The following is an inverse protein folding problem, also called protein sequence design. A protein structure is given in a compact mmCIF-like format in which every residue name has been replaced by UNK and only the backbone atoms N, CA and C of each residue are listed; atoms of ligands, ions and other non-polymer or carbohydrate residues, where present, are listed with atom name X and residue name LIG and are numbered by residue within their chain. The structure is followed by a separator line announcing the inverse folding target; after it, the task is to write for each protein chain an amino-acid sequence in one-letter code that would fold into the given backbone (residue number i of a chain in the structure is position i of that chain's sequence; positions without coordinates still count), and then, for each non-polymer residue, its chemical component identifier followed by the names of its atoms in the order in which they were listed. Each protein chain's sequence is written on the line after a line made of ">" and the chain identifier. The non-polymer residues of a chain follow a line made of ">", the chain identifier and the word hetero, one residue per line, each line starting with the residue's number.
data_IF_422496745498
#
_entry.id   IF_422496745498
#
_cell.length_a   1.000
_cell.length_b   1.000
_cell.length_c   1.000
_cell.angle_alpha   90.00
_cell.angle_beta   90.00
_cell.angle_gamma   90.00
#
_symmetry.space_group_name_H-M   'P 1'
#
loop_
_entity.id
_entity.type
_entity.pdbx_description
1 polymer ?
#
# COMPACT_ATOMS: atom_id res chain seq x y z
N UNK A 1 -20.35 -21.37 -6.83
CA UNK A 1 -19.94 -20.00 -6.90
C UNK A 1 -21.47 -18.94 -7.70
N UNK A 2 -22.03 -18.26 -7.08
CA UNK A 2 -23.27 -17.02 -7.24
C UNK A 2 -22.17 -16.30 -8.27
N UNK A 3 -23.07 -15.99 -9.42
CA UNK A 3 -22.16 -14.59 -10.05
C UNK A 3 -23.38 -13.75 -9.83
N UNK A 4 -22.82 -12.05 -9.53
CA UNK A 4 -23.39 -11.50 -9.82
C UNK A 4 -23.21 -10.37 -10.82
N UNK A 5 -23.92 -9.21 -11.45
CA UNK A 5 -23.66 -8.48 -12.34
C UNK A 5 -23.12 -7.09 -11.54
N UNK A 6 -22.09 -6.55 -12.04
CA UNK A 6 -21.79 -5.10 -11.81
C UNK A 6 -21.94 -3.92 -12.48
N UNK A 7 -22.70 -3.21 -13.00
CA UNK A 7 -22.34 -1.88 -13.76
C UNK A 7 -21.12 -1.30 -13.53
N UNK A 8 -20.30 -0.46 -14.71
CA UNK A 8 -19.57 -0.37 -14.97
C UNK A 8 -19.70 0.58 -16.02
N UNK A 9 -18.95 2.05 -16.38
CA UNK A 9 -19.02 3.08 -17.06
C UNK A 9 -18.00 2.16 -18.45
N UNK A 10 -18.63 2.46 -19.93
CA UNK A 10 -17.88 2.12 -21.21
C UNK A 10 -16.14 2.65 -20.71
N UNK A 11 -16.06 3.68 -20.59
CA UNK A 11 -14.87 4.21 -20.07
C UNK A 11 -14.03 3.39 -19.84
N UNK A 12 -14.61 2.88 -18.60
CA UNK A 12 -13.92 2.40 -17.47
C UNK A 12 -13.75 0.57 -17.80
N UNK A 13 -14.50 -0.56 -18.68
CA UNK A 13 -14.59 -1.44 -19.53
C UNK A 13 -13.53 -1.43 -20.36
N UNK A 14 -13.53 -0.45 -21.60
CA UNK A 14 -12.20 -0.25 -22.63
C UNK A 14 -10.99 -0.40 -21.73
N UNK A 15 -10.53 0.23 -20.44
CA UNK A 15 -9.79 0.69 -19.49
C UNK A 15 -9.26 -0.83 -19.34
N UNK A 16 -10.00 -1.66 -18.60
CA UNK A 16 -9.45 -2.99 -18.42
C UNK A 16 -9.22 -3.68 -19.44
N UNK A 17 -10.15 -3.76 -20.79
CA UNK A 17 -9.96 -4.40 -21.95
C UNK A 17 -8.14 -4.27 -21.85
N UNK A 18 -7.98 -3.09 -22.26
CA UNK A 18 -6.84 -2.57 -22.59
C UNK A 18 -5.43 -3.05 -21.23
N UNK A 19 -5.82 -3.41 -20.50
CA UNK A 19 -5.01 -4.03 -19.34
C UNK A 19 -4.87 -5.62 -19.30
N UNK A 20 -5.29 -6.10 -20.11
CA UNK A 20 -5.19 -7.96 -20.29
C UNK A 20 -3.20 -7.43 -20.89
N UNK A 21 -3.28 -8.89 -19.48
CA UNK A 21 -1.91 -9.36 -20.26
C UNK A 21 -2.14 -10.73 -21.22
N UNK A 22 -2.82 -11.29 -21.46
CA UNK A 22 -2.79 -12.54 -22.21
C UNK A 22 -4.10 -12.27 -22.77
N UNK A 23 -4.45 -12.65 -24.10
CA UNK A 23 -5.66 -12.49 -24.86
C UNK A 23 -7.01 -13.45 -24.36
N UNK A 24 -6.50 -14.31 -23.92
CA UNK A 24 -7.94 -15.34 -22.54
C UNK A 24 -8.12 -14.47 -21.30
N UNK A 25 -7.12 -13.77 -21.16
CA UNK A 25 -7.25 -12.93 -19.48
C UNK A 25 -8.96 -12.77 -19.22
N UNK A 26 -9.18 -13.12 -18.01
CA UNK A 26 -10.79 -12.79 -17.65
C UNK A 26 -11.58 -11.68 -17.04
N UNK A 27 -12.10 -10.36 -16.96
CA UNK A 27 -12.06 -9.49 -16.00
C UNK A 27 -12.21 -9.17 -14.62
N UNK A 28 -12.53 -10.82 -14.11
CA UNK A 28 -12.63 -11.18 -13.00
C UNK A 28 -11.11 -11.26 -12.12
N UNK A 29 -10.18 -11.73 -13.08
CA UNK A 29 -8.96 -12.07 -12.77
C UNK A 29 -8.40 -10.81 -12.77
N UNK A 30 -8.58 -9.93 -13.69
CA UNK A 30 -7.87 -8.30 -13.63
C UNK A 30 -8.75 -7.50 -12.33
N UNK A 31 -9.68 -7.76 -12.00
CA UNK A 31 -9.95 -6.85 -11.07
C UNK A 31 -9.69 -7.50 -9.53
N UNK A 32 -9.34 -8.52 -9.43
CA UNK A 32 -8.68 -10.08 -8.59
C UNK A 32 -7.53 -8.99 -8.00
N UNK A 33 -6.77 -8.96 -9.13
CA UNK A 33 -4.99 -8.88 -9.03
C UNK A 33 -5.39 -7.39 -8.87
N UNK A 34 -6.03 -5.95 -9.15
CA UNK A 34 -6.12 -5.00 -8.56
C UNK A 34 -6.40 -4.49 -7.11
N UNK A 35 -7.50 -5.86 -6.89
CA UNK A 35 -7.90 -5.74 -5.26
C UNK A 35 -6.70 -6.61 -4.63
N UNK A 36 -5.82 -7.23 -5.14
CA UNK A 36 -4.88 -7.68 -3.94
C UNK A 36 -3.60 -6.74 -4.14
N UNK A 37 -3.66 -6.11 -5.22
CA UNK A 37 -2.29 -4.60 -5.55
C UNK A 37 -3.31 -4.14 -4.14
N UNK A 38 -4.41 -3.41 -4.05
CA UNK A 38 -4.66 -2.21 -2.91
C UNK A 38 -4.67 -2.64 -1.93
N UNK A 39 -4.86 -4.28 -1.35
CA UNK A 39 -4.82 -4.83 -0.04
C UNK A 39 -3.01 -4.74 0.51
N UNK A 40 -2.37 -5.06 -0.55
CA UNK A 40 -1.22 -5.28 -0.20
C UNK A 40 -0.64 -3.69 -0.15
N UNK A 41 -0.63 -2.73 -0.47
CA UNK A 41 -0.25 -1.44 -0.56
C UNK A 41 -1.11 -0.77 0.74
N UNK A 42 -1.86 -1.04 1.09
CA UNK A 42 -3.01 -0.64 2.03
C UNK A 42 -1.97 -1.12 3.13
N UNK A 43 -1.79 -2.54 3.33
CA UNK A 43 -1.32 -2.79 4.49
C UNK A 43 0.27 -2.38 4.64
N UNK A 44 1.09 -2.10 3.39
CA UNK A 44 2.47 -1.41 3.67
C UNK A 44 2.23 0.15 4.47
N UNK A 45 1.33 0.39 3.69
CA UNK A 45 1.36 2.05 3.87
C UNK A 45 0.81 2.49 5.63
N UNK A 46 0.03 1.10 5.96
CA UNK A 46 0.11 1.09 7.40
C UNK A 46 0.97 0.31 8.08
N UNK A 47 2.26 -0.23 7.93
CA UNK A 47 3.25 -0.46 8.56
C UNK A 47 4.48 0.96 8.18
N UNK A 48 4.67 1.24 7.60
CA UNK A 48 5.08 2.90 6.99
C UNK A 48 4.45 3.55 7.97
N UNK A 49 3.82 4.27 8.03
CA UNK A 49 3.45 5.16 9.19
C UNK A 49 3.68 4.72 10.10
N UNK A 50 3.04 3.08 11.08
CA UNK A 50 3.29 2.61 12.55
C UNK A 50 4.32 2.69 12.56
N UNK A 51 5.28 2.66 11.54
CA UNK A 51 7.26 2.62 11.72
C UNK A 51 7.57 3.71 11.95
N UNK A 52 7.23 4.46 11.46
CA UNK A 52 7.95 6.01 11.48
C UNK A 52 6.95 6.71 12.56
N UNK A 53 5.96 6.60 12.86
CA UNK A 53 5.21 6.55 14.37
C UNK A 53 6.20 6.22 15.24
N UNK A 54 6.96 5.00 15.46
CA UNK A 54 7.18 4.59 16.55
C UNK A 54 9.26 4.47 16.18
N UNK A 55 9.86 4.95 14.88
CA UNK A 55 10.80 5.72 15.08
C UNK A 55 10.55 6.53 15.40
N UNK A 56 10.00 7.78 15.44
CA UNK A 56 9.67 9.51 15.99
C UNK A 56 9.85 9.56 17.65
N UNK A 57 9.26 8.51 17.42
CA UNK A 57 9.12 8.10 19.63
C UNK A 57 10.59 7.64 20.16
N UNK A 58 11.25 6.64 19.51
CA UNK A 58 12.79 6.17 19.78
C UNK A 58 13.48 7.30 19.58
N UNK A 59 13.69 7.62 18.41
CA UNK A 59 14.70 8.82 17.72
C UNK A 59 14.06 9.95 19.11
N UNK A 60 13.03 10.22 19.58
CA UNK A 60 13.54 11.69 20.74
C UNK A 60 13.55 10.81 21.80
N UNK A 61 13.55 9.71 21.82
CA UNK A 61 13.86 8.68 23.37
C UNK A 61 16.20 8.52 23.28
N UNK A 62 16.47 8.87 22.25
CA UNK A 62 18.00 8.45 21.92
C UNK A 62 18.69 9.81 21.88
N UNK A 63 17.84 11.17 21.12
CA UNK A 63 18.10 12.17 20.80
C UNK A 63 17.87 13.54 21.61
N UNK A 64 17.31 13.03 23.00
CA UNK A 64 17.33 13.92 23.74
C UNK A 64 17.97 13.90 25.45
N UNK A 65 18.74 13.03 25.78
CA UNK A 65 19.16 12.19 26.61
C UNK A 65 20.28 12.88 27.04
N UNK A 66 21.22 12.47 28.84
CA UNK A 66 21.90 13.09 29.49
C UNK A 66 23.18 12.99 28.27
N UNK A 67 23.62 11.67 27.91
CA UNK A 67 24.54 10.98 27.07
C UNK A 67 24.96 11.68 26.04
N UNK A 68 23.93 12.87 25.13
CA UNK A 68 24.16 13.70 24.00
C UNK A 68 25.24 15.00 24.68
N UNK A 69 25.02 15.40 26.09
CA UNK A 69 25.71 16.32 26.76
C UNK A 69 26.79 15.86 26.53
N UNK A 70 26.90 14.78 26.70
CA UNK A 70 29.08 14.55 26.65
C UNK A 70 29.56 13.91 25.41
N UNK A 71 28.88 13.73 24.57
CA UNK A 71 29.35 13.54 22.83
C UNK A 71 29.35 14.99 22.46
N UNK A 72 28.69 16.02 22.55
CA UNK A 72 28.63 17.82 22.23
C UNK A 72 30.01 18.42 22.97
N UNK A 73 30.75 17.50 24.39
CA UNK A 73 31.82 18.40 24.66
C UNK A 73 33.24 17.72 24.41
N UNK A 74 33.22 16.93 23.70
CA UNK A 74 34.61 16.13 23.09
C UNK A 74 35.14 16.85 21.72
#
# INVERSE_FOLDING_TARGET
>A
MSKTTIQVDSKLLERIKNLKEYPRQTYAEIIEKMINIYEYTKKQNQYDEFLHKVQKEKMKELWDNSADEDWENV
#
